data_IF_486680884455
#
_entry.id   IF_486680884455
#
_cell.length_a   1.000
_cell.length_b   1.000
_cell.length_c   1.000
_cell.angle_alpha   90.00
_cell.angle_beta   90.00
_cell.angle_gamma   90.00
#
_symmetry.space_group_name_H-M   'P 1'
#
loop_
_entity.id
_entity.type
_entity.pdbx_description
1 polymer ?
#
# COMPACT_ATOMS: atom_id res chain seq x y z
N UNK A 1 6.32 -16.84 -4.89
CA UNK A 1 4.65 -17.36 -4.84
C UNK A 1 4.06 -15.95 -4.43
N UNK A 2 4.33 -14.68 -3.39
CA UNK A 2 3.28 -13.65 -3.34
C UNK A 2 3.43 -13.32 -4.72
N UNK A 3 4.41 -12.30 -5.10
CA UNK A 3 4.81 -12.07 -6.38
C UNK A 3 3.93 -12.23 -7.74
N UNK A 4 4.19 -13.79 -7.99
CA UNK A 4 3.39 -14.51 -9.08
C UNK A 4 1.91 -14.58 -8.48
N UNK A 5 1.73 -14.31 -7.68
CA UNK A 5 0.21 -14.55 -7.13
C UNK A 5 -0.24 -12.91 -7.37
N UNK A 6 -0.07 -12.12 -7.13
CA UNK A 6 0.18 -10.65 -7.23
C UNK A 6 -0.03 -10.12 -8.78
N UNK A 7 0.74 -10.66 -9.70
CA UNK A 7 1.03 -10.50 -11.58
C UNK A 7 0.04 -11.36 -12.10
N UNK A 8 -0.76 -12.59 -11.25
CA UNK A 8 -1.70 -13.38 -12.27
C UNK A 8 -2.79 -12.52 -11.74
N UNK A 9 -3.31 -11.97 -10.85
CA UNK A 9 -4.44 -10.83 -9.84
C UNK A 9 -4.04 -9.88 -10.92
N UNK A 10 -3.02 -8.88 -11.26
CA UNK A 10 -3.20 -7.58 -11.62
C UNK A 10 -3.50 -8.08 -13.05
N UNK A 11 -2.49 -9.51 -13.91
CA UNK A 11 -2.88 -9.72 -15.35
C UNK A 11 -4.11 -10.14 -15.42
N UNK A 12 -5.32 -11.11 -14.69
CA UNK A 12 -7.12 -11.18 -14.91
C UNK A 12 -7.16 -10.20 -14.58
N UNK A 13 -7.24 -9.19 -13.72
CA UNK A 13 -7.78 -7.78 -13.74
C UNK A 13 -8.05 -7.14 -15.22
N UNK A 14 -6.68 -7.03 -15.48
CA UNK A 14 -6.48 -6.03 -16.80
C UNK A 14 -7.02 -7.16 -18.09
N UNK A 15 -7.30 -8.44 -18.14
CA UNK A 15 -8.09 -9.04 -19.34
C UNK A 15 -9.46 -8.89 -19.09
N UNK A 16 -9.76 -9.10 -17.51
CA UNK A 16 -11.20 -8.82 -17.21
C UNK A 16 -11.70 -7.57 -17.87
N UNK A 17 -11.11 -6.47 -17.41
CA UNK A 17 -11.54 -5.11 -17.94
C UNK A 17 -11.49 -5.00 -19.63
N UNK A 18 -10.31 -5.67 -20.30
CA UNK A 18 -10.52 -5.87 -21.88
C UNK A 18 -11.06 -6.52 -22.04
N UNK A 19 -11.90 -7.72 -21.82
CA UNK A 19 -12.92 -8.12 -21.79
C UNK A 19 -14.18 -7.69 -22.10
N UNK A 20 -14.32 -6.79 -20.31
CA UNK A 20 -16.07 -6.34 -20.40
C UNK A 20 -15.95 -4.77 -20.69
N UNK A 21 -15.26 -4.05 -20.85
CA UNK A 21 -15.00 -2.49 -21.56
C UNK A 21 -14.58 -2.16 -22.18
N UNK A 22 -13.37 -3.35 -23.44
CA UNK A 22 -12.43 -2.85 -24.18
C UNK A 22 -11.10 -1.64 -23.79
N UNK A 23 -11.27 -1.23 -24.57
CA UNK A 23 -10.32 -0.03 -24.73
C UNK A 23 -10.63 1.60 -24.59
N UNK A 24 -12.25 1.11 -25.06
CA UNK A 24 -12.57 2.36 -25.05
C UNK A 24 -12.90 3.19 -23.39
N UNK A 25 -12.55 4.57 -23.46
CA UNK A 25 -12.00 5.38 -22.30
C UNK A 25 -10.66 5.20 -21.57
N UNK A 26 -9.74 4.45 -22.05
CA UNK A 26 -8.39 4.23 -21.57
C UNK A 26 -7.69 5.94 -21.56
N UNK A 27 -8.19 6.57 -22.75
CA UNK A 27 -7.34 7.85 -22.94
C UNK A 27 -8.19 9.17 -22.01
N UNK A 28 -9.33 8.76 -21.66
CA UNK A 28 -10.57 9.89 -21.27
C UNK A 28 -9.77 10.48 -19.86
N UNK A 29 -9.35 11.40 -19.47
CA UNK A 29 -8.66 11.96 -18.56
C UNK A 29 -9.81 11.33 -17.35
N UNK A 30 -8.74 11.14 -15.96
CA UNK A 30 -9.65 10.36 -14.45
C UNK A 30 -10.74 11.40 -14.09
N UNK A 31 -10.52 12.61 -13.88
CA UNK A 31 -11.68 13.77 -13.91
C UNK A 31 -12.54 13.13 -14.22
N UNK A 32 -12.71 12.73 -15.47
CA UNK A 32 -14.46 12.49 -16.03
C UNK A 32 -14.90 11.49 -14.70
N UNK A 33 -14.35 10.74 -14.16
CA UNK A 33 -14.52 9.70 -13.22
C UNK A 33 -14.48 9.59 -11.85
N UNK A 34 -13.31 10.38 -11.13
CA UNK A 34 -13.00 10.91 -10.16
C UNK A 34 -13.03 12.55 -9.99
N UNK A 35 -13.75 12.96 -9.76
CA UNK A 35 -14.06 14.91 -9.98
C UNK A 35 -13.08 15.31 -8.73
N UNK A 36 -12.30 13.99 -7.79
CA UNK A 36 -11.74 15.27 -6.61
C UNK A 36 -10.06 14.60 -7.28
N UNK A 37 -9.61 13.91 -8.20
CA UNK A 37 -8.45 13.63 -9.29
C UNK A 37 -8.15 14.88 -9.40
N UNK A 38 -6.71 15.04 -8.55
CA UNK A 38 -6.42 16.56 -8.67
C UNK A 38 -4.81 16.01 -10.02
N UNK A 39 -4.55 14.88 -10.48
CA UNK A 39 -3.39 14.67 -11.26
C UNK A 39 -4.10 14.72 -12.74
N UNK A 40 -3.29 15.65 -13.34
CA UNK A 40 -3.39 15.69 -15.38
C UNK A 40 -2.89 14.11 -15.56
N UNK A 41 -3.85 13.00 -15.48
CA UNK A 41 -3.16 11.52 -16.21
C UNK A 41 -4.87 11.08 -16.74
N UNK A 42 -4.83 10.11 -17.44
CA UNK A 42 -5.65 9.47 -18.42
C UNK A 42 -5.74 8.06 -17.27
N UNK A 43 -6.90 7.60 -17.45
CA UNK A 43 -7.39 6.26 -17.04
C UNK A 43 -6.46 5.43 -17.08
N UNK A 44 -5.61 4.90 -18.03
CA UNK A 44 -4.39 3.82 -18.45
C UNK A 44 -3.23 4.44 -17.09
N UNK A 45 -2.73 5.28 -17.42
CA UNK A 45 -2.31 5.77 -16.11
C UNK A 45 -2.18 5.71 -14.85
N UNK A 46 -3.95 6.16 -14.56
CA UNK A 46 -4.48 5.87 -13.28
C UNK A 46 -4.28 4.04 -12.47
N UNK A 47 -4.48 3.63 -13.47
CA UNK A 47 -4.55 2.13 -13.37
C UNK A 47 -3.24 2.00 -12.96
N UNK A 48 -2.60 2.04 -13.91
CA UNK A 48 -1.11 1.43 -13.43
C UNK A 48 -0.45 2.34 -12.72
N UNK A 49 -0.68 3.46 -11.67
CA UNK A 49 0.12 3.82 -10.77
C UNK A 49 -0.92 3.26 -9.75
N UNK A 50 -2.22 3.04 -9.12
CA UNK A 50 -3.10 1.88 -8.54
C UNK A 50 -2.13 1.08 -8.47
N UNK A 51 -1.92 -0.09 -9.54
CA UNK A 51 -1.11 -1.69 -9.43
C UNK A 51 -0.04 -1.05 -8.95
N UNK A 52 1.02 -0.26 -9.02
CA UNK A 52 2.07 0.13 -8.56
C UNK A 52 2.57 0.54 -7.25
N UNK A 53 1.22 1.20 -6.23
CA UNK A 53 1.05 1.78 -5.12
C UNK A 53 0.62 0.16 -4.16
N UNK A 54 -0.09 -0.10 -4.99
CA UNK A 54 -0.78 -1.81 -4.18
C UNK A 54 0.42 -2.73 -4.51
N UNK A 55 1.25 -2.85 -5.30
CA UNK A 55 2.48 -3.34 -5.04
C UNK A 55 3.49 -2.71 -4.08
N UNK A 56 3.77 -2.08 -3.88
CA UNK A 56 4.62 -1.21 -2.96
C UNK A 56 4.15 -1.11 -1.81
N UNK A 57 3.08 -1.04 -1.63
CA UNK A 57 2.17 -1.36 0.13
C UNK A 57 2.21 -3.25 0.27
N UNK A 58 2.16 -3.59 -0.56
CA UNK A 58 2.57 -5.02 -0.48
C UNK A 58 4.29 -5.64 -0.03
N UNK A 59 4.75 -4.90 -0.61
CA UNK A 59 6.61 -5.24 -0.41
C UNK A 59 6.60 -4.73 1.14
N UNK A 60 6.34 -3.56 1.64
CA UNK A 60 6.29 -2.51 2.88
C UNK A 60 5.61 -3.37 3.94
N UNK A 61 4.24 -4.08 3.65
CA UNK A 61 3.75 -5.13 4.72
C UNK A 61 4.19 -6.26 4.99
N UNK A 62 4.62 -6.76 3.84
CA UNK A 62 5.62 -8.32 4.04
C UNK A 62 7.28 -8.01 4.69
N UNK A 63 7.23 -6.90 4.55
CA UNK A 63 8.39 -6.41 5.22
C UNK A 63 8.15 -5.89 7.05
N UNK A 64 7.23 -5.66 7.28
CA UNK A 64 6.17 -5.56 8.64
C UNK A 64 6.29 -6.99 9.01
N UNK A 65 5.51 -8.06 8.14
CA UNK A 65 5.10 -9.43 8.44
C UNK A 65 6.57 -10.16 8.86
N UNK A 66 7.43 -9.97 8.03
CA UNK A 66 8.82 -10.23 8.47
C UNK A 66 9.55 -9.92 9.95
N UNK A 67 8.87 -8.52 10.30
CA UNK A 67 9.53 -8.15 11.44
C UNK A 67 9.34 -8.47 12.45
N UNK A 68 7.36 -8.72 12.68
CA UNK A 68 6.88 -9.34 13.46
C UNK A 68 7.29 -10.94 14.05
N UNK A 69 7.08 -11.56 12.92
CA UNK A 69 7.51 -12.92 12.67
C UNK A 69 9.30 -13.17 13.09
N UNK A 70 10.34 -12.12 12.97
CA UNK A 70 11.33 -12.04 13.44
C UNK A 70 11.21 -11.71 15.38
N UNK A 71 10.42 -11.28 15.71
CA UNK A 71 10.02 -10.72 17.00
C UNK A 71 9.59 -11.93 17.72
N UNK A 72 8.52 -12.41 17.51
CA UNK A 72 7.38 -13.05 17.42
C UNK A 72 7.78 -14.41 17.04
N UNK A 73 7.79 -15.83 18.31
CA UNK A 73 7.92 -16.99 17.88
C UNK A 73 6.84 -17.99 17.20
N UNK A 74 5.33 -17.02 17.93
CA UNK A 74 4.42 -18.16 17.79
C UNK A 74 3.75 -17.38 16.55
N UNK A 75 3.36 -18.49 15.04
CA UNK A 75 2.84 -18.17 14.14
C UNK A 75 1.46 -17.60 14.16
N UNK A 76 0.45 -18.08 15.14
CA UNK A 76 -0.92 -17.30 15.21
C UNK A 76 -0.92 -15.80 15.68
N UNK A 77 0.27 -15.85 16.70
CA UNK A 77 0.15 -14.37 17.55
C UNK A 77 0.92 -13.71 16.26
N UNK A 78 1.74 -14.17 15.25
CA UNK A 78 2.49 -13.19 14.10
C UNK A 78 1.28 -13.02 13.17
N UNK A 79 0.56 -13.70 12.94
CA UNK A 79 -0.94 -13.52 12.28
C UNK A 79 -1.64 -13.05 12.88
N UNK A 80 -2.45 -12.57 13.98
CA UNK A 80 -3.02 -12.09 14.43
C UNK A 80 -2.36 -10.87 14.66
N UNK A 81 -1.23 -10.31 14.99
CA UNK A 81 -0.28 -9.13 14.78
C UNK A 81 -0.41 -8.37 13.67
N UNK A 82 0.24 -9.11 12.31
CA UNK A 82 -0.06 -8.61 10.97
C UNK A 82 -1.57 -8.41 10.69
N UNK A 83 -2.83 -9.21 11.28
CA UNK A 83 -3.79 -8.61 10.49
C UNK A 83 -4.33 -7.09 11.21
N UNK A 84 -4.18 -7.02 12.59
CA UNK A 84 -4.13 -5.99 13.94
C UNK A 84 -3.68 -4.45 13.05
N UNK A 85 -2.43 -5.00 12.57
CA UNK A 85 -1.72 -3.75 11.55
C UNK A 85 -2.45 -3.09 10.37
N UNK A 86 -3.29 -3.84 9.65
CA UNK A 86 -4.12 -3.44 8.95
C UNK A 86 -5.40 -2.95 8.81
N UNK A 87 -6.22 -3.96 9.84
CA UNK A 87 -7.76 -3.38 10.45
C UNK A 87 -7.40 -2.71 11.54
N UNK A 88 -6.58 -3.01 12.85
CA UNK A 88 -6.34 -2.20 13.65
C UNK A 88 -6.73 -0.64 12.99
N UNK A 89 -6.05 -0.21 12.27
CA UNK A 89 -6.29 1.39 11.71
C UNK A 89 -7.78 1.74 11.21
N UNK A 90 -8.14 0.33 10.56
CA UNK A 90 -9.14 0.79 9.33
C UNK A 90 -10.07 1.19 10.85
N UNK A 91 -10.44 0.01 11.95
CA UNK A 91 -11.54 -0.06 12.82
C UNK A 91 -11.83 1.48 13.95
N UNK A 92 -10.39 1.69 13.84
CA UNK A 92 -10.23 3.07 14.89
C UNK A 92 -10.47 4.41 14.22
N UNK A 93 -10.30 3.76 13.13
CA UNK A 93 -10.37 5.53 11.82
C UNK A 93 -11.34 6.85 12.39
N UNK A 94 -12.59 6.03 12.29
CA UNK A 94 -13.75 6.86 12.78
C UNK A 94 -13.93 7.81 14.01
N UNK A 95 -13.18 7.43 14.85
CA UNK A 95 -12.94 8.21 16.35
C UNK A 95 -11.76 9.02 16.33
N UNK A 96 -11.14 8.74 15.25
CA UNK A 96 -9.88 9.44 15.44
C UNK A 96 -10.04 11.17 14.88
N UNK A 97 -9.43 12.11 15.28
CA UNK A 97 -9.56 13.27 14.48
C UNK A 97 -8.96 13.06 13.39
N UNK A 98 -9.41 14.13 12.22
CA UNK A 98 -8.84 13.72 10.73
C UNK A 98 -7.58 14.16 10.74
N UNK A 99 -6.54 14.68 11.07
CA UNK A 99 -5.05 14.63 11.13
C UNK A 99 -4.87 13.35 11.29
N UNK A 100 -5.43 12.56 11.78
CA UNK A 100 -4.94 11.14 12.58
C UNK A 100 -5.14 10.56 11.30
N UNK A 101 -6.16 10.28 10.79
CA UNK A 101 -7.20 9.45 10.14
C UNK A 101 -5.91 9.71 9.21
N UNK A 102 -5.57 10.79 8.37
CA UNK A 102 -4.77 10.88 7.18
C UNK A 102 -3.86 10.11 7.39
N UNK A 103 -3.21 10.27 8.74
CA UNK A 103 -1.62 9.83 9.19
C UNK A 103 -1.75 7.85 9.03
N UNK A 104 -3.02 6.93 9.13
CA UNK A 104 -3.98 5.71 9.19
C UNK A 104 -3.48 5.43 7.35
N UNK A 105 -3.72 6.81 6.82
CA UNK A 105 -3.53 6.00 5.41
C UNK A 105 -2.31 5.77 5.15
N UNK A 106 -1.23 6.08 5.85
CA UNK A 106 0.55 6.22 5.23
C UNK A 106 0.57 4.64 6.11
N UNK A 107 0.06 3.81 6.54
CA UNK A 107 0.21 2.93 6.41
C UNK A 107 0.21 1.91 5.20
N UNK A 108 1.27 1.43 5.16
CA UNK A 108 1.20 0.34 3.74
C UNK A 108 -0.64 -0.64 3.99
N UNK A 109 -0.58 -1.21 2.71
CA UNK A 109 -2.10 -2.03 2.42
C UNK A 109 -3.49 -0.60 2.75
N UNK A 110 -3.24 0.12 3.86
CA UNK A 110 -4.33 0.42 4.44
C UNK A 110 -4.66 1.94 3.71
N UNK A 111 -3.55 2.45 3.04
CA UNK A 111 -3.61 3.62 2.17
C UNK A 111 -3.66 3.47 0.28
N UNK A 112 -3.65 2.31 -0.19
CA UNK A 112 -3.44 1.54 -1.09
C UNK A 112 -4.65 1.53 -2.31
N UNK A 113 -6.09 2.11 -1.48
CA UNK A 113 -6.92 1.60 -2.10
C UNK A 113 -7.47 3.39 -2.64
N UNK A 114 -8.58 3.68 -3.03
CA UNK A 114 -8.77 4.47 -4.46
C UNK A 114 -8.19 6.30 -3.90
N UNK A 115 -7.89 6.26 -3.25
CA UNK A 115 -7.36 7.92 -1.99
C UNK A 115 -5.94 8.07 -2.72
N UNK A 116 -5.21 8.00 -3.32
CA UNK A 116 -4.39 7.99 -4.27
C UNK A 116 -4.16 8.88 -5.08
N UNK A 117 -5.19 9.08 -5.53
CA UNK A 117 -5.44 10.58 -6.14
C UNK A 117 -6.06 11.75 -5.40
N UNK A 118 -6.49 11.98 -4.59
CA UNK A 118 -7.08 12.81 -3.40
C UNK A 118 -6.18 13.99 -2.53
N UNK A 119 -6.49 14.66 -2.73
CA UNK A 119 -5.61 16.42 -2.41
C UNK A 119 -5.09 16.29 -1.14
N UNK A 120 -5.07 15.31 -0.42
CA UNK A 120 -4.09 14.76 0.88
C UNK A 120 -3.06 15.65 0.92
N UNK A 121 -2.36 16.59 1.53
CA UNK A 121 -0.74 16.70 1.58
C UNK A 121 -0.81 16.99 3.34
N UNK A 122 0.33 16.74 3.60
CA UNK A 122 1.34 16.30 4.80
C UNK A 122 1.97 17.38 4.71
N UNK A 123 2.33 17.95 5.92
CA UNK A 123 3.66 19.06 6.21
C UNK A 123 4.66 18.63 7.03
N UNK A 124 5.36 18.22 6.35
CA UNK A 124 6.75 17.35 6.66
C UNK A 124 7.79 18.53 6.49
N UNK A 125 8.56 18.95 7.61
CA UNK A 125 10.08 20.00 7.95
C UNK A 125 9.25 21.38 7.23
N UNK A 126 7.73 21.57 7.17
CA UNK A 126 7.71 23.58 6.94
C UNK A 126 7.35 22.74 5.46
N UNK A 127 7.53 22.06 4.75
CA UNK A 127 7.06 22.17 3.13
C UNK A 127 5.81 20.91 3.03
N UNK A 128 5.10 21.34 2.39
CA UNK A 128 3.86 20.92 1.78
C UNK A 128 4.24 19.72 0.86
N UNK A 129 4.15 18.32 1.27
CA UNK A 129 4.29 16.98 0.13
C UNK A 129 2.97 16.58 0.40
N UNK A 130 2.71 16.50 -1.17
CA UNK A 130 1.39 15.79 -1.71
C UNK A 130 1.85 14.06 -1.42
N UNK A 131 0.17 13.96 -0.87
CA UNK A 131 -0.22 11.97 -0.37
C UNK A 131 0.83 11.17 -0.94
N UNK A 132 0.29 10.84 -2.28
CA UNK A 132 1.38 9.66 -3.33
C UNK A 132 2.80 9.86 -2.91
N UNK A 133 3.68 11.06 -3.09
CA UNK A 133 5.01 10.65 -2.43
C UNK A 133 5.56 9.89 -1.51
N UNK A 134 4.80 10.10 -0.20
CA UNK A 134 4.45 9.23 1.16
C UNK A 134 4.39 7.87 1.07
N UNK A 135 3.24 7.68 0.00
CA UNK A 135 2.88 6.18 -0.42
C UNK A 135 3.30 5.55 -0.83
N UNK A 136 4.44 6.28 -1.70
CA UNK A 136 5.60 5.21 -2.69
C UNK A 136 6.89 5.06 -1.62
N UNK A 137 7.27 6.48 -0.67
CA UNK A 137 8.80 6.15 0.05
C UNK A 137 8.72 5.45 1.95
N UNK A 138 7.25 5.35 1.71
CA UNK A 138 7.14 4.96 3.11
C UNK A 138 7.02 3.26 3.36
N UNK A 139 6.32 2.48 2.55
CA UNK A 139 6.16 1.19 1.77
C UNK A 139 8.26 0.78 1.83
N UNK A 140 8.70 1.47 0.91
CA UNK A 140 9.71 1.21 0.51
C UNK A 140 10.73 1.23 1.71
N UNK A 141 11.00 2.53 2.67
CA UNK A 141 11.50 3.01 3.76
C UNK A 141 11.07 1.54 4.62
N UNK A 142 10.14 0.95 4.75
CA UNK A 142 9.66 -0.06 5.62
C UNK A 142 10.16 -1.05 5.59
N UNK A 143 10.34 -1.50 3.82
CA UNK A 143 10.84 -2.84 3.27
C UNK A 143 12.37 -2.54 3.72
N UNK A 144 12.93 -1.56 3.45
CA UNK A 144 14.36 -1.51 3.51
C UNK A 144 14.60 -1.89 4.68
N UNK A 145 14.35 -0.95 5.62
CA UNK A 145 14.85 -0.92 7.27
C UNK A 145 14.08 -2.59 8.16
N UNK A 146 12.85 -3.20 7.64
CA UNK A 146 12.68 -4.33 8.40
C UNK A 146 13.63 -5.63 7.91
N UNK A 147 14.14 -5.42 6.48
CA UNK A 147 14.56 -6.38 5.65
C UNK A 147 15.96 -7.38 6.80
N UNK A 148 16.81 -6.06 6.97
CA UNK A 148 17.68 -6.15 8.20
C UNK A 148 17.62 -7.17 9.18
N UNK A 149 16.83 -6.75 10.02
CA UNK A 149 16.25 -6.97 11.02
C UNK A 149 15.70 -8.36 10.54
N UNK A 150 15.09 -8.69 10.08
CA UNK A 150 14.39 -10.44 9.74
C UNK A 150 15.64 -11.16 9.38
N UNK A 151 16.65 -10.87 8.74
CA UNK A 151 17.67 -11.71 8.35
C UNK A 151 18.22 -12.30 9.41
N UNK A 152 18.82 -10.83 10.19
CA UNK A 152 19.58 -11.48 11.34
C UNK A 152 18.50 -12.27 12.26
N UNK A 153 17.99 -12.09 12.59
CA UNK A 153 17.03 -12.95 13.60
C UNK A 153 16.85 -14.74 12.88
N UNK A 154 16.08 -14.44 11.78
CA UNK A 154 16.35 -15.75 11.17
C UNK A 154 17.68 -16.51 10.87
N UNK A 155 18.93 -15.91 10.69
CA UNK A 155 20.09 -16.52 10.88
C UNK A 155 20.79 -17.11 12.48
N UNK A 156 19.81 -16.28 13.27
CA UNK A 156 20.19 -16.87 14.86
C UNK A 156 19.55 -17.87 14.91
N UNK A 157 18.21 -18.12 14.36
CA UNK A 157 17.15 -19.20 14.87
C UNK A 157 18.00 -20.52 14.36
N UNK A 158 18.79 -20.40 12.77
CA UNK A 158 19.07 -21.54 11.84
C UNK A 158 20.69 -22.05 12.50
N UNK A 159 21.10 -21.07 13.56
CA UNK A 159 22.18 -21.83 14.47
C UNK A 159 21.98 -22.36 15.56
N UNK A 160 20.99 -22.37 16.18
CA UNK A 160 20.08 -22.56 17.43
C UNK A 160 19.57 -24.03 17.24
#
# INVERSE_FOLDING_TARGET
MPVELFALLAVSSVISQLFFMGTAGWDMPIQNIKLIAVAPMNMLQAEIYEYAFVLLGAIGFAGIVMFISAAVKNNVLTLLLSLAVVYGPMMIAEYLPYGMQKALDLIPLVGSSTDIFRTNTFRIFGKLIWSPYLLITIPVLIGILCMPFAIKSWSRRMKA
#
